data_IF_257804722909
#
_entry.id   IF_257804722909
#
_cell.length_a   1.000
_cell.length_b   1.000
_cell.length_c   1.000
_cell.angle_alpha   90.00
_cell.angle_beta   90.00
_cell.angle_gamma   90.00
#
_symmetry.space_group_name_H-M   'P 1'
#
loop_
_entity.id
_entity.type
_entity.pdbx_description
1 polymer ?
#
# COMPACT_ATOMS: atom_id res chain seq x y z
N UNK A 1 40.45 -17.31 44.64
CA UNK A 1 39.74 -16.25 43.45
C UNK A 1 38.21 -16.10 44.17
N UNK A 2 37.68 -15.18 44.69
CA UNK A 2 36.32 -14.87 44.53
C UNK A 2 35.44 -15.07 43.44
N UNK A 3 34.99 -15.99 43.48
CA UNK A 3 34.00 -15.78 42.27
C UNK A 3 32.77 -15.06 42.40
N UNK A 4 32.66 -14.59 41.66
CA UNK A 4 31.54 -13.28 41.36
C UNK A 4 29.94 -13.78 41.66
N UNK A 5 29.25 -13.15 41.61
CA UNK A 5 28.12 -13.42 42.03
C UNK A 5 27.12 -14.59 41.31
N UNK A 6 27.11 -14.13 39.74
CA UNK A 6 26.52 -14.69 38.67
C UNK A 6 27.46 -16.10 38.34
N UNK A 7 28.40 -16.20 38.50
CA UNK A 7 29.49 -17.92 38.54
C UNK A 7 28.58 -18.75 39.87
N UNK A 8 28.34 -17.82 40.59
CA UNK A 8 27.67 -18.46 41.86
C UNK A 8 26.32 -19.11 41.47
N UNK A 9 25.57 -18.04 41.11
CA UNK A 9 24.40 -18.61 40.64
C UNK A 9 24.42 -19.83 39.68
N UNK A 10 25.08 -19.75 38.47
CA UNK A 10 25.23 -20.81 37.54
C UNK A 10 25.83 -22.01 37.96
N UNK A 11 26.69 -22.25 39.43
CA UNK A 11 27.06 -23.29 39.74
C UNK A 11 26.00 -23.80 40.86
N UNK A 12 25.19 -23.06 41.35
CA UNK A 12 23.87 -23.36 42.10
C UNK A 12 23.01 -24.24 41.27
N UNK A 13 23.09 -23.70 40.01
CA UNK A 13 22.00 -24.02 39.07
C UNK A 13 22.28 -25.87 38.58
N UNK A 14 23.62 -25.72 38.41
CA UNK A 14 24.09 -27.06 37.78
C UNK A 14 24.51 -28.41 38.80
N UNK A 15 24.32 -27.89 40.12
CA UNK A 15 24.30 -29.06 40.72
C UNK A 15 23.28 -29.29 41.32
N UNK A 16 22.26 -28.26 41.82
CA UNK A 16 20.91 -28.64 41.15
C UNK A 16 19.88 -29.85 40.70
N UNK A 17 20.07 -29.12 38.97
CA UNK A 17 20.32 -30.12 37.61
C UNK A 17 21.01 -31.62 38.26
N UNK A 18 22.16 -31.62 38.62
CA UNK A 18 22.55 -33.50 39.31
C UNK A 18 22.33 -33.55 39.84
N UNK A 19 21.04 -33.08 40.64
CA UNK A 19 20.09 -33.97 41.70
C UNK A 19 20.88 -34.04 42.78
N UNK A 20 21.68 -32.60 43.01
CA UNK A 20 22.30 -32.47 44.82
C UNK A 20 20.99 -31.55 45.37
N UNK A 21 20.91 -31.68 46.62
CA UNK A 21 20.05 -31.57 47.57
C UNK A 21 20.16 -29.83 47.89
N UNK A 22 19.31 -29.01 48.14
CA UNK A 22 20.07 -27.74 48.76
C UNK A 22 20.61 -27.29 50.04
N UNK A 23 20.90 -28.14 51.06
CA UNK A 23 21.81 -28.96 51.98
C UNK A 23 23.34 -29.26 51.15
N UNK A 24 23.30 -30.03 50.18
CA UNK A 24 24.55 -31.03 49.85
C UNK A 24 24.98 -29.00 49.18
N UNK A 25 24.10 -28.76 48.41
CA UNK A 25 24.61 -27.49 47.67
C UNK A 25 25.28 -26.49 48.26
N UNK A 26 24.57 -26.25 49.62
CA UNK A 26 24.76 -25.34 50.95
C UNK A 26 26.43 -25.59 51.25
N UNK A 27 26.51 -26.86 51.77
CA UNK A 27 27.94 -27.60 52.14
C UNK A 27 29.29 -27.48 51.44
N UNK A 28 29.07 -27.71 49.48
CA UNK A 28 29.83 -26.98 48.71
C UNK A 28 30.24 -25.67 48.49
N UNK A 29 29.02 -24.92 48.59
CA UNK A 29 29.44 -23.82 47.71
C UNK A 29 29.92 -22.94 49.03
N UNK A 30 29.44 -23.19 49.95
CA UNK A 30 29.62 -22.50 51.29
C UNK A 30 28.40 -21.34 51.42
N UNK A 31 27.21 -21.35 50.88
CA UNK A 31 26.18 -20.63 50.39
C UNK A 31 24.86 -21.11 51.76
N UNK A 32 24.35 -19.83 51.97
CA UNK A 32 23.17 -19.77 52.95
C UNK A 32 22.39 -20.53 51.69
N UNK A 33 21.38 -21.64 52.72
CA UNK A 33 20.25 -22.19 52.47
C UNK A 33 19.17 -21.09 51.85
N UNK A 34 19.05 -19.91 51.73
CA UNK A 34 18.28 -18.96 51.69
C UNK A 34 18.44 -18.47 50.25
N UNK A 35 19.88 -18.46 50.09
CA UNK A 35 20.60 -17.50 48.92
C UNK A 35 20.37 -18.29 47.40
N UNK A 36 20.63 -20.12 48.25
CA UNK A 36 19.83 -20.87 47.14
C UNK A 36 18.82 -21.03 46.84
N UNK A 37 17.87 -20.98 47.87
CA UNK A 37 16.35 -21.35 47.68
C UNK A 37 15.90 -19.90 47.01
N UNK A 38 16.37 -18.98 46.74
CA UNK A 38 16.20 -17.43 46.10
C UNK A 38 16.20 -17.65 44.57
N UNK A 39 18.02 -18.10 44.19
CA UNK A 39 18.04 -18.52 42.99
C UNK A 39 17.65 -19.78 42.09
N UNK A 40 16.99 -20.88 43.27
CA UNK A 40 15.96 -22.05 42.76
C UNK A 40 14.96 -21.62 42.34
N UNK A 41 14.27 -20.56 43.24
CA UNK A 41 12.88 -19.98 42.74
C UNK A 41 12.90 -19.93 41.70
N UNK A 42 14.26 -18.19 41.05
CA UNK A 42 14.33 -17.36 39.87
C UNK A 42 14.40 -18.29 39.00
N UNK A 43 15.01 -19.94 38.93
CA UNK A 43 15.58 -20.99 38.07
C UNK A 43 13.63 -21.54 38.03
N UNK A 44 13.37 -22.36 38.86
CA UNK A 44 12.03 -22.89 38.87
C UNK A 44 10.64 -21.80 38.78
N UNK A 45 11.09 -20.40 38.15
CA UNK A 45 10.08 -19.79 37.68
C UNK A 45 9.85 -19.59 36.28
N UNK A 46 8.83 -20.88 36.05
CA UNK A 46 8.19 -20.68 34.84
C UNK A 46 8.56 -19.70 33.80
N UNK A 47 8.45 -19.38 33.45
CA UNK A 47 8.49 -18.35 32.47
C UNK A 47 7.10 -17.73 32.30
N UNK A 48 6.45 -16.92 32.86
CA UNK A 48 5.40 -16.30 32.93
C UNK A 48 4.36 -16.89 31.29
N UNK A 49 3.39 -17.84 31.11
CA UNK A 49 3.05 -18.17 29.82
C UNK A 49 2.91 -16.62 28.99
N UNK A 50 3.68 -16.16 28.05
CA UNK A 50 3.40 -15.16 27.19
C UNK A 50 1.90 -14.39 26.90
N UNK A 51 1.54 -13.21 27.82
CA UNK A 51 0.57 -13.17 28.03
C UNK A 51 -0.40 -13.16 26.61
N UNK A 52 -1.32 -14.29 26.20
CA UNK A 52 -2.07 -14.77 24.84
C UNK A 52 -2.57 -13.30 23.98
N UNK A 53 -1.69 -13.24 23.24
CA UNK A 53 -1.88 -12.13 22.21
C UNK A 53 -3.24 -11.98 21.54
N UNK A 54 -3.49 -10.48 21.97
CA UNK A 54 -5.21 -9.97 21.57
C UNK A 54 -5.53 -10.28 20.58
N UNK A 55 -7.16 -10.41 20.30
CA UNK A 55 -7.53 -10.97 19.11
C UNK A 55 -7.21 -9.91 17.74
N UNK A 56 -7.25 -8.95 18.11
CA UNK A 56 -6.72 -7.93 17.36
C UNK A 56 -5.01 -8.33 17.12
N UNK A 57 -4.16 -8.82 17.81
CA UNK A 57 -2.84 -8.88 17.60
C UNK A 57 -2.81 -9.99 16.63
N UNK A 58 -3.42 -11.13 16.84
CA UNK A 58 -3.56 -12.37 16.44
C UNK A 58 -4.75 -12.30 14.74
N UNK A 59 -5.42 -11.59 14.72
CA UNK A 59 -6.03 -11.25 13.40
C UNK A 59 -5.17 -10.34 12.53
N UNK A 60 -4.35 -9.66 12.83
CA UNK A 60 -3.46 -8.63 12.15
C UNK A 60 -2.10 -9.85 11.74
N UNK A 61 -1.77 -10.59 12.40
CA UNK A 61 -1.00 -11.69 12.33
C UNK A 61 -1.45 -12.87 11.32
N UNK A 62 -2.79 -13.30 11.08
CA UNK A 62 -3.49 -13.98 10.30
C UNK A 62 -3.06 -13.53 9.24
N UNK A 63 -3.76 -11.94 8.82
CA UNK A 63 -3.66 -11.18 7.36
C UNK A 63 -2.59 -10.98 7.31
N UNK A 64 -1.41 -10.91 7.91
CA UNK A 64 0.46 -11.11 7.51
C UNK A 64 0.40 -12.15 6.71
N UNK A 65 -0.37 -12.97 7.23
CA UNK A 65 0.57 -14.67 6.40
C UNK A 65 -0.76 -15.00 5.16
N UNK A 66 -1.25 -14.03 5.11
CA UNK A 66 -2.40 -14.09 3.40
C UNK A 66 -3.59 -14.49 3.93
N UNK A 67 -4.31 -15.23 5.08
CA UNK A 67 -5.26 -15.31 5.54
C UNK A 67 -6.61 -14.31 4.81
N UNK A 68 -7.64 -14.77 4.59
CA UNK A 68 -8.87 -14.17 4.54
C UNK A 68 -10.02 -13.78 5.37
N UNK A 69 -10.73 -12.95 5.63
CA UNK A 69 -11.47 -12.08 6.09
C UNK A 69 -12.51 -13.70 7.01
N UNK A 70 -12.82 -14.06 5.89
CA UNK A 70 -13.54 -15.09 6.74
C UNK A 70 -13.14 -16.53 7.10
N UNK A 71 -11.79 -17.12 6.86
CA UNK A 71 -10.55 -17.35 7.77
C UNK A 71 -10.34 -16.72 8.64
N UNK A 72 -10.24 -15.35 9.14
CA UNK A 72 -9.76 -14.83 10.58
C UNK A 72 -11.28 -14.83 11.41
N UNK A 73 -12.25 -14.73 10.76
CA UNK A 73 -13.59 -14.69 11.53
C UNK A 73 -13.98 -16.12 12.19
N UNK A 74 -13.84 -17.23 11.64
CA UNK A 74 -13.88 -19.02 11.69
C UNK A 74 -12.83 -19.36 12.65
N UNK A 75 -11.66 -18.59 12.50
CA UNK A 75 -10.63 -19.18 13.19
C UNK A 75 -10.21 -18.38 14.89
N UNK A 76 -10.88 -17.08 14.73
CA UNK A 76 -10.99 -16.68 16.29
C UNK A 76 -12.05 -16.50 16.60
N UNK A 77 -13.68 -16.86 16.07
CA UNK A 77 -14.89 -16.66 16.31
C UNK A 77 -14.92 -15.57 16.82
N UNK A 78 -14.89 -14.34 15.87
CA UNK A 78 -15.12 -13.01 15.83
C UNK A 78 -16.25 -12.73 15.33
N UNK A 79 -16.68 -11.61 15.29
CA UNK A 79 -17.92 -10.74 14.59
C UNK A 79 -17.31 -10.32 13.14
N UNK A 80 -18.53 -10.37 12.02
CA UNK A 80 -18.10 -9.15 11.16
C UNK A 80 -17.21 -8.06 11.56
N UNK A 81 -18.05 -7.33 12.21
CA UNK A 81 -17.78 -6.11 12.68
C UNK A 81 -16.49 -5.93 13.21
N UNK A 82 -16.45 -6.23 13.99
CA UNK A 82 -14.73 -6.61 15.02
C UNK A 82 -13.46 -7.27 13.36
N UNK A 83 -14.07 -7.92 12.96
CA UNK A 83 -13.17 -8.80 11.50
C UNK A 83 -12.83 -7.22 10.41
N UNK A 84 -13.84 -6.72 10.40
CA UNK A 84 -13.81 -6.00 9.16
C UNK A 84 -13.29 -4.76 10.12
N UNK A 85 -13.10 -4.26 10.98
CA UNK A 85 -12.43 -3.19 11.79
C UNK A 85 -10.94 -3.64 11.92
N UNK A 86 -10.47 -4.76 12.31
CA UNK A 86 -9.36 -4.86 12.46
C UNK A 86 -8.49 -5.18 10.96
N UNK A 87 -9.31 -5.67 9.77
CA UNK A 87 -8.61 -5.47 8.38
C UNK A 87 -8.63 -4.56 7.89
N UNK A 88 -9.38 -3.18 8.41
CA UNK A 88 -9.41 -1.67 8.05
C UNK A 88 -7.58 -1.30 8.52
N UNK A 89 -7.66 -1.45 9.94
CA UNK A 89 -6.47 -0.61 10.68
C UNK A 89 -5.10 -2.29 10.52
N UNK A 90 -5.30 -3.09 9.57
CA UNK A 90 -4.26 -3.69 8.87
C UNK A 90 -4.27 -3.16 7.19
N UNK A 91 -4.51 -3.12 6.74
CA UNK A 91 -4.72 -2.26 5.54
C UNK A 91 -4.22 -1.10 5.57
N UNK A 92 -4.31 0.13 6.89
CA UNK A 92 -3.97 1.03 7.32
C UNK A 92 -2.48 1.25 7.78
N UNK A 93 -2.29 -0.27 8.16
CA UNK A 93 -1.02 -0.18 8.78
C UNK A 93 0.07 -0.67 7.47
N UNK A 94 -0.36 -1.24 6.80
CA UNK A 94 0.34 -1.44 5.17
C UNK A 94 0.19 -0.44 4.51
N UNK A 95 -0.24 1.00 4.25
CA UNK A 95 -0.24 2.26 3.66
C UNK A 95 -0.87 1.84 2.33
N UNK A 96 -2.09 0.85 2.76
CA UNK A 96 -2.59 0.60 1.11
C UNK A 96 -4.09 1.37 1.11
N UNK A 97 -4.75 1.70 2.08
CA UNK A 97 -5.41 3.05 2.40
C UNK A 97 -5.63 4.12 0.75
N UNK A 98 -4.78 4.28 0.04
CA UNK A 98 -5.23 5.43 -1.08
C UNK A 98 -5.15 4.49 -1.99
N UNK A 99 -4.51 2.75 -2.30
CA UNK A 99 -4.95 2.31 -2.95
C UNK A 99 -6.68 1.89 -3.03
N UNK A 100 -6.41 1.83 -1.86
CA UNK A 100 -8.14 0.79 -1.74
C UNK A 100 -9.10 1.96 -1.73
N UNK A 101 -9.03 3.09 -1.79
CA UNK A 101 -9.71 4.77 -1.65
C UNK A 101 -10.18 4.46 -3.54
N UNK A 102 -8.41 4.60 -4.27
CA UNK A 102 -8.23 5.05 -5.78
C UNK A 102 -9.38 3.39 -6.19
N UNK A 103 -9.13 2.33 -5.68
CA UNK A 103 -9.93 1.06 -6.26
C UNK A 103 -11.25 1.17 -6.17
N UNK A 104 -11.66 1.83 -4.99
CA UNK A 104 -13.24 1.48 -5.23
C UNK A 104 -13.74 2.68 -5.89
N UNK A 105 -12.90 4.50 -5.99
CA UNK A 105 -13.33 5.10 -6.55
C UNK A 105 -13.43 5.15 -8.10
N UNK A 106 -12.63 4.06 -8.60
CA UNK A 106 -12.37 3.86 -10.05
C UNK A 106 -12.48 2.65 -10.25
N UNK A 107 -13.32 1.72 -10.12
CA UNK A 107 -13.31 0.18 -10.10
C UNK A 107 -13.88 -0.02 -11.40
N UNK A 108 -14.74 0.75 -11.94
CA UNK A 108 -15.60 0.98 -13.22
C UNK A 108 -14.71 0.73 -14.35
N UNK A 109 -13.17 2.02 -14.36
CA UNK A 109 -12.27 2.42 -14.97
C UNK A 109 -10.81 1.09 -15.24
N UNK A 110 -11.09 0.12 -13.90
CA UNK A 110 -9.96 -1.47 -13.80
C UNK A 110 -10.06 -1.94 -15.04
N UNK A 111 -10.79 -2.43 -15.56
CA UNK A 111 -10.80 -2.87 -17.17
C UNK A 111 -10.41 -1.89 -18.35
N UNK A 112 -10.53 -0.60 -18.08
CA UNK A 112 -9.72 0.71 -19.19
C UNK A 112 -8.10 0.38 -18.72
N UNK A 113 -8.26 0.68 -17.75
CA UNK A 113 -6.87 1.05 -16.88
C UNK A 113 -5.79 0.04 -17.33
N UNK A 114 -6.13 -1.54 -16.85
CA UNK A 114 -5.82 -2.86 -17.60
C UNK A 114 -5.29 -2.64 -18.90
N UNK A 115 -5.82 -2.48 -19.60
CA UNK A 115 -5.93 -2.40 -21.45
C UNK A 115 -4.96 -1.67 -21.88
N UNK A 116 -5.12 0.05 -21.03
CA UNK A 116 -3.97 0.72 -21.29
C UNK A 116 -2.14 0.56 -20.84
N UNK A 117 -2.30 -0.04 -19.82
CA UNK A 117 -1.22 -0.33 -19.27
C UNK A 117 -0.49 -1.67 -20.30
N UNK A 118 -1.17 -2.67 -20.54
CA UNK A 118 -0.98 -3.19 -21.04
C UNK A 118 -0.20 -2.99 -22.92
N UNK A 119 -0.96 -2.12 -23.37
CA UNK A 119 -0.25 -1.88 -24.30
C UNK A 119 0.59 -0.84 -24.24
N UNK A 120 0.70 0.11 -23.38
CA UNK A 120 1.68 0.78 -22.63
C UNK A 120 3.58 -0.30 -22.81
N UNK A 121 2.84 -1.41 -22.10
CA UNK A 121 4.07 -2.58 -22.05
C UNK A 121 4.56 -2.88 -23.80
N UNK A 122 3.29 -2.83 -24.65
CA UNK A 122 3.58 -3.68 -25.63
C UNK A 122 4.56 -2.63 -26.40
N UNK A 123 4.16 -1.41 -26.77
CA UNK A 123 4.74 -0.56 -27.27
C UNK A 123 6.04 0.13 -26.34
N UNK A 124 6.54 0.01 -25.20
CA UNK A 124 7.66 0.02 -24.62
C UNK A 124 7.39 1.37 -24.29
N UNK A 125 6.34 2.11 -23.67
CA UNK A 125 5.92 3.42 -23.63
C UNK A 125 6.46 3.78 -22.05
N UNK A 126 7.21 4.81 -21.91
CA UNK A 126 7.05 4.82 -20.23
C UNK A 126 6.54 6.41 -20.38
N UNK A 127 6.98 6.78 -18.36
CA UNK A 127 6.17 7.47 -18.32
C UNK A 127 6.32 9.09 -19.27
N UNK A 128 7.63 9.42 -19.84
CA UNK A 128 8.26 10.15 -20.70
C UNK A 128 6.91 10.38 -21.57
N UNK A 129 6.66 9.22 -22.58
CA UNK A 129 6.19 9.27 -23.71
C UNK A 129 4.83 8.74 -23.77
N UNK A 130 4.10 8.69 -22.65
CA UNK A 130 2.70 8.92 -22.22
C UNK A 130 2.49 10.63 -21.82
N UNK A 131 3.49 11.22 -21.24
CA UNK A 131 2.95 12.43 -21.43
C UNK A 131 3.16 13.18 -22.93
N UNK A 132 4.39 12.93 -23.44
CA UNK A 132 4.44 13.57 -24.83
C UNK A 132 2.80 13.14 -25.55
N UNK A 133 2.45 12.27 -25.77
CA UNK A 133 1.18 11.30 -26.06
C UNK A 133 0.14 11.95 -25.81
N UNK A 134 0.11 12.48 -24.53
CA UNK A 134 -1.34 13.42 -23.92
C UNK A 134 -1.16 14.79 -24.40
N UNK A 135 0.33 15.10 -24.54
CA UNK A 135 0.06 16.30 -25.19
C UNK A 135 0.12 17.07 -27.08
N UNK A 136 0.80 15.72 -27.25
CA UNK A 136 0.57 15.33 -29.06
C UNK A 136 -1.34 15.29 -29.57
N UNK A 137 -2.00 14.56 -28.32
CA UNK A 137 -3.54 14.41 -28.27
C UNK A 137 -4.09 16.07 -27.97
N UNK A 138 -3.76 16.41 -27.26
CA UNK A 138 -4.25 17.79 -26.96
C UNK A 138 -3.94 19.11 -28.08
N UNK A 139 -2.78 18.60 -28.52
CA UNK A 139 -2.30 19.31 -29.77
C UNK A 139 -3.43 19.36 -31.08
N UNK A 140 -3.41 18.32 -31.59
CA UNK A 140 -4.46 17.60 -32.25
C UNK A 140 -5.71 17.76 -32.13
N UNK A 141 -6.12 17.95 -31.13
CA UNK A 141 -7.74 18.58 -30.77
C UNK A 141 -7.90 20.40 -30.76
N UNK A 142 -6.52 20.89 -30.63
CA UNK A 142 -6.71 22.11 -31.50
C UNK A 142 -6.56 22.74 -32.00
N UNK A 143 -5.90 21.41 -33.39
CA UNK A 143 -5.96 21.97 -35.10
C UNK A 143 -6.98 21.21 -35.18
N UNK A 144 -7.81 20.49 -35.04
CA UNK A 144 -9.12 20.00 -35.47
C UNK A 144 -10.29 21.16 -35.42
N UNK A 145 -9.93 22.06 -34.72
CA UNK A 145 -10.92 23.17 -33.83
C UNK A 145 -10.18 24.47 -35.00
N UNK A 146 -9.27 24.61 -35.12
CA UNK A 146 -8.63 25.43 -35.88
C UNK A 146 -9.03 25.22 -37.16
N UNK A 147 -8.70 24.50 -37.55
CA UNK A 147 -9.00 23.33 -39.08
C UNK A 147 -10.86 23.62 -39.58
N UNK A 148 -11.55 23.34 -38.35
CA UNK A 148 -12.86 23.43 -38.66
C UNK A 148 -13.19 25.29 -38.81
N UNK A 149 -12.55 25.99 -38.18
CA UNK A 149 -12.83 27.45 -37.65
C UNK A 149 -12.27 28.42 -39.28
N UNK A 150 -10.66 28.16 -39.90
CA UNK A 150 -10.51 28.49 -40.76
C UNK A 150 -11.52 28.02 -42.24
N UNK A 151 -11.87 26.55 -42.21
CA UNK A 151 -13.15 26.37 -43.39
C UNK A 151 -14.32 27.13 -43.14
N UNK A 152 -14.43 27.51 -42.11
CA UNK A 152 -15.68 28.60 -42.27
C UNK A 152 -15.44 29.45 -42.55
N UNK A 153 -13.89 30.07 -42.40
CA UNK A 153 -13.81 31.61 -42.65
C UNK A 153 -13.87 31.25 -44.24
N UNK A 154 -12.96 30.10 -44.95
CA UNK A 154 -12.93 30.33 -46.35
C UNK A 154 -14.34 30.56 -47.02
N UNK A 155 -15.31 29.12 -46.70
CA UNK A 155 -16.42 29.40 -47.20
C UNK A 155 -16.97 30.74 -46.83
N UNK A 156 -17.13 31.57 -45.99
CA UNK A 156 -17.67 33.02 -45.93
C UNK A 156 -17.02 34.06 -46.66
N UNK A 157 -16.01 33.99 -47.38
CA UNK A 157 -15.53 34.43 -48.20
C UNK A 157 -15.28 34.27 -49.90
N UNK A 158 -15.63 32.81 -50.18
CA UNK A 158 -16.34 32.66 -50.89
C UNK A 158 -17.53 33.04 -50.93
N UNK A 159 -18.21 32.93 -50.23
CA UNK A 159 -19.52 33.40 -50.75
C UNK A 159 -20.07 34.88 -51.05
N UNK A 160 -19.14 35.74 -50.03
CA UNK A 160 -19.03 37.18 -50.12
C UNK A 160 -18.43 37.76 -51.87
N UNK A 161 -16.98 36.63 -52.15
CA UNK A 161 -16.30 36.83 -53.72
C UNK A 161 -17.70 36.64 -54.40
N UNK A 162 -18.58 35.84 -54.28
CA UNK A 162 -19.69 35.48 -55.45
C UNK A 162 -20.61 36.54 -55.50
N UNK A 163 -20.80 37.35 -54.28
CA UNK A 163 -21.95 38.69 -53.91
C UNK A 163 -21.36 39.36 -54.99
N UNK A 164 -19.92 39.67 -54.82
CA UNK A 164 -19.57 40.51 -55.44
C UNK A 164 -19.11 40.76 -57.12
N UNK A 165 -19.07 39.43 -57.43
CA UNK A 165 -18.65 39.24 -58.64
C UNK A 165 -19.99 39.40 -59.24
N UNK A 166 -20.98 38.88 -58.87
CA UNK A 166 -22.31 38.77 -59.19
C UNK A 166 -22.96 40.48 -59.09
N UNK A 167 -22.26 41.58 -58.99
CA UNK A 167 -23.18 42.77 -58.93
C UNK A 167 -21.60 43.79 -59.64
N UNK A 168 -20.34 43.12 -60.10
CA UNK A 168 -19.95 43.82 -61.42
C UNK A 168 -20.75 43.34 -62.53
N UNK A 169 -22.06 43.21 -63.27
CA UNK A 169 -22.29 42.93 -64.68
C UNK A 169 -23.47 44.05 -64.60
N UNK A 170 -23.51 45.42 -63.62
CA UNK A 170 -24.22 46.06 -63.72
C UNK A 170 -23.52 47.57 -63.67
N UNK A 171 -22.17 47.50 -64.01
CA UNK A 171 -21.35 48.89 -63.89
C UNK A 171 -20.84 49.17 -64.97
N UNK A 172 -21.73 49.97 -65.83
CA UNK A 172 -21.92 50.53 -67.08
C UNK A 172 -20.19 52.20 -66.59
N UNK A 173 -19.02 51.96 -67.63
CA UNK A 173 -18.07 52.62 -67.15
C UNK A 173 -18.53 54.15 -67.83
N UNK A 174 -18.92 55.07 -66.80
CA UNK A 174 -19.08 56.54 -67.53
C UNK A 174 -17.88 57.27 -68.53
N UNK A 175 -17.84 57.43 -69.62
CA UNK A 175 -17.10 57.88 -69.82
C UNK A 175 -16.12 57.31 -70.75
N UNK A 176 -16.70 57.18 -71.96
CA UNK A 176 -16.14 56.91 -73.21
C UNK A 176 -16.61 56.99 -74.94
N UNK A 177 -16.48 58.40 -74.56
CA UNK A 177 -17.44 58.96 -76.10
C UNK A 177 -16.96 60.61 -75.97
#
# INVERSE_FOLDING_TARGET
>A
MVLTRSQKKELVIKLYEDGKTTRQIAKELRMSLRDIGIILNEYNKVPDPEKPKSNRARSIEMFKEGKDTIEVLTCLDLEYNEVRKYYGEYLSLKNLTDFINFYREHKQFLPFLLRVVEKMKQYELFENDVNALINCLNQFKNFNITKKQLQHEVNCLVLQKKCLEDEIPNGKIPGLQ
#
